data_IF_444596840468
#
_entry.id   IF_444596840468
#
_cell.length_a   1.000
_cell.length_b   1.000
_cell.length_c   1.000
_cell.angle_alpha   90.00
_cell.angle_beta   90.00
_cell.angle_gamma   90.00
#
_symmetry.space_group_name_H-M   'P 1'
#
loop_
_entity.id
_entity.type
_entity.pdbx_description
1 polymer ?
#
# COMPACT_ATOMS: atom_id res chain seq x y z
N UNK A 1 20.38 -8.15 5.47
CA UNK A 1 19.58 -8.40 6.35
C UNK A 1 18.04 -7.17 5.72
N UNK A 2 17.39 -8.05 5.20
CA UNK A 2 16.09 -7.51 4.48
C UNK A 2 14.94 -7.01 5.53
N UNK A 3 14.95 -6.13 5.30
CA UNK A 3 13.70 -5.85 6.26
C UNK A 3 12.34 -5.86 5.59
N UNK A 4 12.18 -7.40 6.09
CA UNK A 4 10.72 -7.86 5.93
C UNK A 4 9.94 -6.75 6.58
N UNK A 5 9.30 -5.63 6.60
CA UNK A 5 8.31 -4.98 7.71
C UNK A 5 7.26 -5.53 7.89
N UNK A 6 7.34 -6.19 8.70
CA UNK A 6 5.24 -6.97 8.96
C UNK A 6 4.95 -5.75 8.71
N UNK A 7 3.12 -5.65 7.97
CA UNK A 7 2.65 -4.97 8.15
C UNK A 7 1.90 -4.60 9.21
N UNK A 8 1.70 -3.26 9.69
CA UNK A 8 0.93 -3.01 11.01
C UNK A 8 -0.56 -2.36 10.34
N UNK A 9 -1.24 -2.70 11.34
CA UNK A 9 -3.07 -2.30 11.20
C UNK A 9 -3.16 -1.23 10.78
N UNK A 10 -2.28 -0.42 11.54
CA UNK A 10 -2.27 0.81 10.91
C UNK A 10 -2.15 1.94 9.55
N UNK A 11 -1.27 1.19 8.76
CA UNK A 11 -0.42 1.18 7.37
C UNK A 11 -1.74 0.66 6.97
N UNK A 12 -2.31 -0.32 6.86
CA UNK A 12 -3.45 -1.01 6.14
C UNK A 12 -4.46 -0.05 6.36
N UNK A 13 -4.94 0.03 7.48
CA UNK A 13 -6.25 1.01 7.59
C UNK A 13 -5.96 2.04 6.96
N UNK A 14 -4.77 2.76 6.98
CA UNK A 14 -4.71 4.16 6.10
C UNK A 14 -5.10 3.98 4.67
N UNK A 15 -4.13 2.71 4.03
CA UNK A 15 -3.87 2.35 2.82
C UNK A 15 -5.71 2.12 2.17
N UNK A 16 -5.94 1.74 3.36
CA UNK A 16 -7.33 1.08 2.65
C UNK A 16 -8.45 2.50 2.55
N UNK A 17 -8.19 3.30 3.78
CA UNK A 17 -9.16 4.37 4.42
C UNK A 17 -9.91 3.82 4.47
N UNK A 18 -11.47 5.35 4.50
CA UNK A 18 -12.69 5.22 4.79
C UNK A 18 -13.28 4.68 3.07
N UNK A 19 -12.84 4.47 2.73
CA UNK A 19 -13.11 3.48 1.06
C UNK A 19 -14.12 2.49 0.87
N UNK A 20 -13.88 1.21 2.28
CA UNK A 20 -13.87 0.14 2.31
C UNK A 20 -15.04 0.27 3.34
N UNK A 21 -16.16 -0.27 3.22
CA UNK A 21 -17.12 -0.30 4.06
C UNK A 21 -16.88 -1.64 5.10
N UNK A 22 -17.51 -1.53 6.43
CA UNK A 22 -17.32 -2.78 7.32
C UNK A 22 -17.77 -4.23 6.56
N UNK A 23 -18.71 -4.01 5.69
CA UNK A 23 -19.50 -5.24 4.70
C UNK A 23 -17.98 -5.83 3.78
N UNK A 24 -17.73 -5.16 3.67
CA UNK A 24 -16.30 -5.03 2.27
C UNK A 24 -15.30 -5.58 3.20
N UNK A 25 -15.25 -5.21 4.26
CA UNK A 25 -13.98 -5.52 5.03
C UNK A 25 -14.03 -6.69 5.65
N UNK A 26 -15.10 -7.43 6.11
CA UNK A 26 -15.27 -8.24 6.74
C UNK A 26 -15.08 -9.66 5.50
N UNK A 27 -15.87 -9.64 4.70
CA UNK A 27 -15.25 -9.91 3.40
C UNK A 27 -14.14 -10.05 2.89
N UNK A 28 -13.45 -9.11 2.83
CA UNK A 28 -12.03 -9.48 2.35
C UNK A 28 -11.10 -10.35 3.63
N UNK A 29 -11.32 -9.76 4.63
CA UNK A 29 -10.40 -10.96 6.11
C UNK A 29 -10.85 -12.42 5.75
N UNK A 30 -11.81 -12.43 4.96
CA UNK A 30 -12.42 -13.84 5.29
C UNK A 30 -11.66 -14.51 3.98
N UNK A 31 -11.91 -13.64 2.99
CA UNK A 31 -10.98 -14.39 1.51
C UNK A 31 -9.54 -14.34 1.93
N UNK A 32 -9.11 -13.70 2.73
CA UNK A 32 -7.71 -14.04 3.60
C UNK A 32 -7.53 -15.05 4.53
N UNK A 33 -8.56 -15.90 5.07
CA UNK A 33 -8.50 -16.98 5.93
C UNK A 33 -8.99 -16.77 7.09
N UNK A 34 -9.28 -15.23 7.99
CA UNK A 34 -9.93 -15.22 9.44
C UNK A 34 -11.11 -16.31 9.40
N UNK A 35 -11.42 -17.03 9.76
CA UNK A 35 -12.77 -17.75 10.06
C UNK A 35 -13.71 -16.87 10.42
N UNK A 36 -15.60 -17.49 10.18
CA UNK A 36 -16.30 -16.28 10.21
C UNK A 36 -16.83 -16.48 11.78
N UNK A 37 -16.28 -17.19 12.43
CA UNK A 37 -16.89 -17.00 14.07
C UNK A 37 -15.81 -16.37 14.58
N UNK A 38 -14.71 -15.78 13.93
CA UNK A 38 -14.31 -14.73 14.77
C UNK A 38 -14.29 -13.41 14.21
N UNK A 39 -15.14 -13.23 12.99
CA UNK A 39 -15.15 -12.17 12.24
C UNK A 39 -17.11 -12.19 12.91
N UNK A 40 -17.93 -12.93 13.12
CA UNK A 40 -19.06 -12.60 13.84
C UNK A 40 -18.55 -12.23 15.67
N UNK A 41 -17.60 -12.64 16.27
CA UNK A 41 -17.52 -11.84 17.56
C UNK A 41 -17.08 -10.53 17.84
N UNK A 42 -16.64 -10.51 16.51
CA UNK A 42 -15.55 -9.09 16.37
C UNK A 42 -17.15 -8.25 15.76
N UNK A 43 -17.84 -8.39 15.29
CA UNK A 43 -19.00 -7.90 14.67
C UNK A 43 -19.98 -7.61 15.68
N UNK A 44 -20.45 -8.16 16.53
CA UNK A 44 -20.93 -8.29 17.62
C UNK A 44 -20.36 -7.17 18.84
N UNK A 45 -19.14 -7.31 19.36
CA UNK A 45 -18.52 -6.75 19.98
C UNK A 45 -18.29 -4.81 19.23
N UNK A 46 -17.75 -4.91 18.33
CA UNK A 46 -17.39 -3.66 18.00
C UNK A 46 -18.23 -2.79 16.82
N UNK A 47 -18.23 -1.61 16.34
CA UNK A 47 -18.92 -1.14 15.55
C UNK A 47 -18.19 0.32 15.12
N UNK A 48 -18.64 0.57 14.14
CA UNK A 48 -18.19 1.59 12.88
C UNK A 48 -16.88 1.36 12.28
N UNK A 49 -15.93 2.35 12.54
CA UNK A 49 -14.26 2.39 12.16
C UNK A 49 -14.22 1.65 13.04
N UNK A 50 -14.05 0.92 13.96
CA UNK A 50 -13.36 0.16 15.18
C UNK A 50 -13.39 -1.23 14.82
N UNK A 51 -14.75 -1.60 14.60
CA UNK A 51 -14.86 -2.59 13.51
C UNK A 51 -13.76 -3.08 12.89
N UNK A 52 -13.76 -2.45 11.81
CA UNK A 52 -12.77 -2.03 10.92
C UNK A 52 -11.44 -2.62 10.90
N UNK A 53 -11.47 -1.98 12.04
CA UNK A 53 -9.52 -1.94 12.44
C UNK A 53 -9.26 -3.38 12.97
N UNK A 54 -10.56 -3.80 14.32
CA UNK A 54 -10.38 -5.05 14.40
C UNK A 54 -10.38 -6.37 13.25
N UNK A 55 -11.47 -6.29 12.53
CA UNK A 55 -10.99 -7.15 10.93
C UNK A 55 -9.89 -7.32 10.76
N UNK A 56 -9.35 -6.12 10.05
CA UNK A 56 -8.03 -6.08 10.03
C UNK A 56 -6.73 -6.55 10.84
N UNK A 57 -6.79 -6.36 12.05
CA UNK A 57 -6.00 -6.66 13.30
C UNK A 57 -6.33 -8.28 13.37
N UNK A 58 -7.17 -8.90 13.62
CA UNK A 58 -7.19 -10.14 13.22
C UNK A 58 -7.12 -10.88 12.18
N UNK A 59 -7.13 -10.51 10.63
CA UNK A 59 -5.88 -10.98 9.69
C UNK A 59 -4.50 -10.65 10.12
N UNK A 60 -3.84 -9.52 10.65
CA UNK A 60 -2.81 -9.59 10.75
C UNK A 60 -2.18 -10.50 11.53
N UNK A 61 -3.16 -10.91 12.82
CA UNK A 61 -2.51 -11.80 14.38
C UNK A 61 -2.54 -13.24 13.82
N UNK A 62 -3.58 -13.77 12.64
CA UNK A 62 -3.58 -14.93 12.13
C UNK A 62 -2.32 -15.14 11.32
N UNK A 63 -2.32 -14.12 10.26
CA UNK A 63 -1.16 -14.65 8.92
C UNK A 63 0.14 -13.98 9.64
N UNK A 64 0.83 -14.58 9.81
CA UNK A 64 2.58 -13.86 10.01
C UNK A 64 3.52 -13.59 9.00
N UNK A 65 2.75 -13.69 7.83
CA UNK A 65 3.03 -13.58 6.31
C UNK A 65 2.21 -12.60 5.60
N UNK A 66 1.71 -11.75 6.34
CA UNK A 66 0.60 -10.98 6.19
C UNK A 66 1.44 -10.01 4.93
N UNK A 67 0.92 -9.57 3.71
CA UNK A 67 1.82 -9.23 2.44
C UNK A 67 1.27 -7.63 1.82
N UNK A 68 1.58 -6.83 1.74
CA UNK A 68 1.05 -5.68 0.73
C UNK A 68 0.26 -6.86 -0.57
N UNK A 69 1.18 -7.44 -1.00
CA UNK A 69 0.76 -8.48 -2.35
C UNK A 69 -0.56 -9.24 -1.66
N UNK A 70 -0.62 -9.63 -0.75
CA UNK A 70 -1.76 -10.71 -0.37
C UNK A 70 -3.04 -9.83 -0.17
N UNK A 71 -2.65 -8.60 0.60
CA UNK A 71 -3.97 -7.45 0.33
C UNK A 71 -3.95 -7.59 -1.04
N UNK A 72 -3.59 -6.84 -2.25
CA UNK A 72 -3.79 -6.68 -3.15
C UNK A 72 -4.93 -7.61 -4.14
N UNK A 73 -4.35 -8.84 -3.83
CA UNK A 73 -4.77 -9.94 -4.39
C UNK A 73 -6.18 -10.62 -3.60
N UNK A 74 -6.57 -10.29 -2.30
CA UNK A 74 -7.53 -9.97 -1.74
C UNK A 74 -8.58 -9.06 -2.33
N UNK A 75 -8.32 -7.82 -2.60
CA UNK A 75 -8.92 -6.97 -3.15
C UNK A 75 -9.60 -6.49 -4.32
N UNK A 76 -8.93 -7.69 -4.81
CA UNK A 76 -8.68 -8.05 -6.48
C UNK A 76 -10.05 -9.25 -6.02
N UNK A 77 -10.14 -10.47 -5.39
CA UNK A 77 -11.14 -11.56 -5.17
C UNK A 77 -12.36 -10.77 -4.80
N UNK A 78 -12.22 -9.92 -3.89
CA UNK A 78 -13.75 -9.32 -3.87
C UNK A 78 -13.90 -7.93 -4.60
N UNK A 79 -13.35 -8.31 -5.95
CA UNK A 79 -14.04 -7.27 -7.07
C UNK A 79 -13.48 -5.67 -6.60
N UNK A 80 -12.52 -5.26 -5.86
CA UNK A 80 -12.12 -3.65 -4.96
C UNK A 80 -10.89 -3.44 -6.21
N UNK A 81 -10.83 -3.77 -7.09
CA UNK A 81 -9.73 -3.81 -8.61
C UNK A 81 -9.54 -2.28 -8.50
N UNK A 82 -10.08 -1.24 -8.52
CA UNK A 82 -9.63 0.19 -8.38
C UNK A 82 -8.57 0.39 -6.92
N UNK A 83 -9.06 -0.08 -6.33
CA UNK A 83 -8.32 0.39 -4.48
C UNK A 83 -7.01 -0.88 -5.08
N UNK A 84 -7.08 -1.67 -5.59
CA UNK A 84 -5.98 -2.89 -5.56
C UNK A 84 -4.63 -2.21 -6.36
N UNK A 85 -5.20 -1.86 -7.57
CA UNK A 85 -4.48 -1.17 -8.56
C UNK A 85 -3.84 0.47 -7.77
N UNK A 86 -4.73 1.04 -6.74
CA UNK A 86 -4.02 2.18 -6.32
C UNK A 86 -3.06 1.71 -5.39
N UNK A 87 -3.38 1.02 -4.62
CA UNK A 87 -2.50 0.41 -3.50
C UNK A 87 -0.88 -0.38 -4.17
N UNK A 88 -1.39 -0.96 -5.62
CA UNK A 88 -0.03 -1.34 -6.22
C UNK A 88 0.84 -0.32 -6.51
N UNK A 89 0.09 0.66 -7.23
CA UNK A 89 0.80 1.90 -7.82
C UNK A 89 1.96 2.75 -6.58
N UNK A 90 1.01 2.65 -5.50
CA UNK A 90 1.69 3.27 -4.03
C UNK A 90 3.09 2.52 -3.44
N UNK A 91 2.79 1.47 -3.01
CA UNK A 91 3.33 0.54 -2.75
C UNK A 91 4.86 0.13 -3.74
N UNK A 92 4.58 -0.10 -5.18
CA UNK A 92 5.56 -0.17 -6.19
C UNK A 92 6.27 1.38 -6.58
N UNK A 93 5.69 2.26 -6.23
CA UNK A 93 6.78 3.62 -6.46
C UNK A 93 7.87 3.83 -5.20
N UNK A 94 7.08 2.92 -3.89
CA UNK A 94 8.09 3.25 -2.86
C UNK A 94 9.36 2.44 -2.42
N UNK A 95 8.86 1.32 -3.57
CA UNK A 95 10.16 0.56 -3.76
C UNK A 95 11.22 0.82 -5.06
N UNK A 96 10.55 1.98 -5.54
CA UNK A 96 12.02 2.55 -6.44
C UNK A 96 12.10 3.53 -5.88
N UNK A 97 11.56 4.06 -4.81
CA UNK A 97 12.44 5.21 -4.57
C UNK A 97 13.17 5.29 -3.29
N UNK A 98 13.53 4.05 -2.47
CA UNK A 98 14.42 3.24 -1.66
C UNK A 98 15.70 2.87 -2.50
N UNK A 99 15.62 2.47 -4.00
CA UNK A 99 16.56 2.21 -4.22
C UNK A 99 17.96 3.33 -4.47
N UNK A 100 18.38 4.29 -3.65
CA UNK A 100 19.66 5.41 -4.26
C UNK A 100 20.51 4.49 -4.18
N UNK A 101 20.55 2.96 -4.54
CA UNK A 101 22.04 2.96 -5.29
C UNK A 101 22.10 3.52 -6.83
N UNK A 102 23.12 4.61 -7.00
CA UNK A 102 23.27 4.97 -8.03
C UNK A 102 23.58 3.57 -9.27
N UNK A 103 23.19 3.55 -10.87
CA UNK A 103 24.00 2.51 -11.39
C UNK A 103 25.60 2.41 -10.82
N UNK A 104 25.70 1.23 -11.18
CA UNK A 104 27.55 1.45 -11.53
C UNK A 104 28.01 2.24 -12.77
N UNK A 105 28.47 3.42 -11.72
CA UNK A 105 29.48 4.07 -13.58
C UNK A 105 30.51 3.47 -13.94
N UNK A 106 30.09 3.52 -15.34
CA UNK A 106 31.45 2.97 -16.31
C UNK A 106 32.58 4.05 -15.90
N UNK A 107 33.79 3.50 -15.51
CA UNK A 107 34.68 4.64 -14.94
C UNK A 107 35.15 4.72 -16.60
N UNK A 108 35.31 6.63 -16.71
CA UNK A 108 35.78 7.18 -17.68
C UNK A 108 35.77 8.48 -17.83
N UNK A 109 36.43 9.53 -17.40
CA UNK A 109 36.88 10.37 -16.27
C UNK A 109 36.20 11.95 -16.88
N UNK A 110 35.65 12.60 -15.83
CA UNK A 110 35.26 13.70 -15.56
C UNK A 110 35.23 14.82 -17.03
N UNK A 111 34.47 15.38 -17.21
CA UNK A 111 33.72 17.07 -17.67
C UNK A 111 33.32 17.65 -16.98
N UNK A 112 33.73 18.83 -16.53
CA UNK A 112 33.19 19.49 -15.73
C UNK A 112 31.71 20.15 -15.94
N UNK A 113 30.91 21.04 -14.63
CA UNK A 113 30.17 22.16 -14.90
C UNK A 113 28.57 21.93 -15.44
N UNK A 114 27.89 22.79 -15.08
CA UNK A 114 27.62 24.19 -13.96
C UNK A 114 26.15 23.39 -13.07
N UNK A 115 26.31 24.42 -12.17
CA UNK A 115 24.73 24.65 -11.14
C UNK A 115 23.87 25.51 -12.09
N UNK A 116 23.01 25.08 -12.19
CA UNK A 116 21.82 26.20 -13.32
C UNK A 116 20.12 25.48 -11.94
N UNK A 117 19.90 26.82 -11.63
CA UNK A 117 18.73 27.00 -10.91
C UNK A 117 17.48 27.14 -11.87
N UNK A 118 16.18 27.31 -11.35
CA UNK A 118 15.38 26.85 -12.22
C UNK A 118 14.85 27.80 -13.46
N UNK A 119 14.52 27.47 -14.64
CA UNK A 119 13.96 28.64 -15.91
C UNK A 119 12.55 29.38 -15.34
N UNK A 120 12.21 30.46 -15.52
CA UNK A 120 11.45 30.76 -15.51
C UNK A 120 11.22 30.80 -17.28
N UNK A 121 9.67 30.56 -16.92
CA UNK A 121 8.50 30.83 -18.43
C UNK A 121 8.44 32.28 -18.83
N UNK A 122 8.49 32.48 -20.16
CA UNK A 122 8.23 33.78 -20.69
C UNK A 122 8.08 33.44 -22.23
N UNK A 123 7.08 32.87 -22.81
CA UNK A 123 6.46 33.34 -24.01
C UNK A 123 6.89 33.27 -25.46
N UNK A 124 6.02 32.93 -26.09
CA UNK A 124 6.13 33.28 -28.23
C UNK A 124 6.20 32.20 -28.71
N UNK A 125 5.99 31.67 -29.88
CA UNK A 125 4.82 31.99 -30.69
C UNK A 125 4.21 31.01 -31.47
N UNK A 126 2.83 31.60 -31.41
CA UNK A 126 2.22 30.81 -32.56
C UNK A 126 2.24 31.21 -33.77
N UNK A 127 1.99 30.46 -34.92
CA UNK A 127 2.75 30.56 -36.56
C UNK A 127 0.94 31.19 -36.76
#
# INVERSE_FOLDING_TARGET
MTASGNLSTLEVSNALGGRLTVKKTKHLVFHMGVPLEVLDDIADEFKGEDRKQHFLRAWLDMDPAASWDKLVVGLKKIKQNYMATEIEKEHHLNTVRCSASPPPVPTVPTVACFHLQPLKWKGLKQV
#
